data_IF_024209089685
#
_entry.id   IF_024209089685
#
_cell.length_a   1.000
_cell.length_b   1.000
_cell.length_c   1.000
_cell.angle_alpha   90.00
_cell.angle_beta   90.00
_cell.angle_gamma   90.00
#
_symmetry.space_group_name_H-M   'P 1'
#
loop_
_entity.id
_entity.type
_entity.pdbx_description
1 polymer ?
#
# COMPACT_ATOMS: atom_id res chain seq x y z
N UNK A 1 -11.77 9.86 9.26
CA UNK A 1 -11.72 10.43 7.71
C UNK A 1 -10.11 10.35 6.64
N UNK A 2 -9.55 9.02 6.57
CA UNK A 2 -8.21 9.51 5.90
C UNK A 2 -8.43 8.99 4.21
N UNK A 3 -7.23 9.88 3.73
CA UNK A 3 -6.97 9.09 2.04
C UNK A 3 -5.92 8.52 2.05
N UNK A 4 -4.86 8.39 2.87
CA UNK A 4 -3.98 7.10 2.57
C UNK A 4 -3.72 6.91 4.06
N UNK A 5 -3.50 5.51 4.37
CA UNK A 5 -3.27 4.70 5.95
C UNK A 5 -2.05 3.74 5.49
N UNK A 6 -1.02 4.44 6.22
CA UNK A 6 -0.01 3.09 6.53
C UNK A 6 -0.09 2.30 7.87
N UNK A 7 0.03 1.27 7.79
CA UNK A 7 -0.11 0.74 9.20
C UNK A 7 1.42 -0.75 8.76
N UNK A 8 1.63 -1.23 9.78
CA UNK A 8 3.42 -1.97 9.90
C UNK A 8 2.44 -3.60 10.53
N UNK A 9 2.75 -4.35 10.43
CA UNK A 9 2.48 -5.82 11.18
C UNK A 9 1.13 -6.39 10.65
N UNK A 10 0.74 -6.32 9.83
CA UNK A 10 -0.82 -6.93 9.34
C UNK A 10 -1.24 -7.80 9.18
N UNK A 11 -1.98 -8.16 10.08
CA UNK A 11 -2.80 -9.65 9.62
C UNK A 11 -2.89 -10.52 8.31
N UNK A 12 -2.33 -11.06 8.02
CA UNK A 12 -2.50 -11.82 6.48
C UNK A 12 -3.33 -12.89 6.79
N UNK A 13 -4.42 -13.20 6.09
CA UNK A 13 -5.20 -14.37 6.52
C UNK A 13 -4.67 -15.56 5.33
N UNK A 14 -5.24 -16.56 5.23
CA UNK A 14 -4.90 -17.63 4.76
C UNK A 14 -5.03 -17.62 3.21
N UNK A 15 -5.44 -16.91 2.86
CA UNK A 15 -5.81 -16.42 1.12
C UNK A 15 -4.70 -15.58 0.99
N UNK A 16 -3.65 -15.26 1.98
CA UNK A 16 -2.22 -14.38 1.32
C UNK A 16 -2.94 -12.81 1.77
N UNK A 17 -3.95 -12.85 2.30
CA UNK A 17 -4.78 -11.28 1.76
C UNK A 17 -4.51 -10.82 3.65
N UNK A 18 -4.65 -9.13 3.09
CA UNK A 18 -4.63 -8.35 4.56
C UNK A 18 -6.13 -8.03 4.40
N UNK A 19 -6.81 -7.56 5.78
CA UNK A 19 -8.56 -7.30 5.41
C UNK A 19 -8.40 -5.40 4.97
N UNK A 20 -8.56 -6.02 3.68
CA UNK A 20 -9.03 -4.99 2.81
C UNK A 20 -10.31 -4.19 3.11
N UNK A 21 -10.29 -2.94 3.32
CA UNK A 21 -11.52 -1.73 3.68
C UNK A 21 -11.83 -2.04 2.03
N UNK A 22 -13.35 -1.72 2.03
CA UNK A 22 -13.92 -1.83 0.56
C UNK A 22 -13.83 -0.77 0.14
N UNK A 23 -13.15 0.09 0.63
CA UNK A 23 -13.25 1.83 0.50
C UNK A 23 -11.60 2.06 -0.19
N UNK A 24 -11.11 1.15 -0.08
CA UNK A 24 -9.48 1.98 -0.17
C UNK A 24 -8.75 0.33 -0.89
N UNK A 25 -8.02 0.77 -1.76
CA UNK A 25 -7.41 -0.05 -2.54
C UNK A 25 -5.86 0.00 -1.54
N UNK A 26 -5.19 -1.88 -1.43
CA UNK A 26 -4.33 -1.95 -0.97
C UNK A 26 -3.11 -2.33 -1.54
N UNK A 27 -2.09 -1.55 -1.29
CA UNK A 27 -0.39 -1.46 -1.80
C UNK A 27 0.43 -2.26 -0.81
N UNK A 28 0.93 -3.59 -1.72
CA UNK A 28 1.28 -4.45 -0.96
C UNK A 28 3.27 -4.14 -1.53
N UNK A 29 4.36 -4.52 -0.71
CA UNK A 29 5.27 -4.90 -1.24
C UNK A 29 5.36 -5.28 -2.70
N UNK A 30 6.20 -5.60 -3.29
CA UNK A 30 6.26 -6.48 -4.79
C UNK A 30 6.55 -7.77 -4.60
N UNK A 31 6.58 -8.31 -3.68
CA UNK A 31 6.90 -9.92 -3.25
C UNK A 31 5.92 -10.44 -2.44
N UNK A 32 4.87 -9.23 -2.34
CA UNK A 32 3.62 -10.41 -0.91
C UNK A 32 3.40 -11.36 -1.50
N UNK A 33 3.05 -11.53 -3.17
CA UNK A 33 2.54 -12.87 -3.09
C UNK A 33 3.14 -13.80 -3.17
N UNK A 34 4.30 -13.55 -3.15
CA UNK A 34 5.19 -14.78 -3.28
C UNK A 34 5.36 -15.63 -2.06
N UNK A 35 5.51 -14.17 -0.84
CA UNK A 35 5.69 -14.51 1.02
C UNK A 35 5.02 -13.57 1.36
N UNK A 36 3.50 -14.30 1.33
CA UNK A 36 2.76 -13.17 2.04
C UNK A 36 2.80 -12.94 3.77
N UNK A 37 3.44 -13.92 4.35
CA UNK A 37 3.53 -14.03 5.78
C UNK A 37 4.89 -12.90 5.72
N UNK A 38 5.84 -12.65 5.09
CA UNK A 38 6.73 -11.88 5.49
C UNK A 38 6.37 -10.66 5.17
N UNK A 39 4.87 -9.77 4.65
CA UNK A 39 4.66 -8.26 4.57
C UNK A 39 4.54 -7.78 6.28
N UNK A 40 5.26 -6.83 6.26
CA UNK A 40 5.18 -6.30 7.42
C UNK A 40 4.99 -4.25 7.02
N UNK A 41 4.62 -3.87 5.89
CA UNK A 41 4.35 -3.05 5.83
C UNK A 41 3.32 -2.91 4.45
N UNK A 42 2.09 -2.23 4.71
CA UNK A 42 1.02 -1.87 4.29
C UNK A 42 0.47 -0.59 3.97
N UNK A 43 -0.12 0.04 2.87
CA UNK A 43 -0.51 1.45 2.15
C UNK A 43 -1.87 0.94 2.16
N UNK A 44 -3.19 1.92 2.39
CA UNK A 44 -4.16 1.93 1.78
C UNK A 44 -4.62 3.11 1.20
N UNK A 45 -4.90 2.89 -0.35
CA UNK A 45 -4.95 4.05 -0.72
C UNK A 45 -7.05 4.37 -0.75
N UNK A 46 -7.29 5.48 -0.34
CA UNK A 46 -8.90 5.52 -0.71
C UNK A 46 -9.43 5.67 -1.75
N UNK A 47 -10.12 4.83 -2.67
CA UNK A 47 -11.24 4.81 -4.14
C UNK A 47 -11.69 5.90 -4.13
N UNK A 48 -11.39 6.90 -3.45
CA UNK A 48 -11.79 8.54 -3.92
C UNK A 48 -10.82 8.86 -5.02
N UNK A 49 -9.70 8.83 -4.43
CA UNK A 49 -8.43 8.91 -4.83
C UNK A 49 -8.28 8.44 -6.65
N UNK A 50 -8.21 8.77 -7.32
CA UNK A 50 -8.54 7.96 -9.40
C UNK A 50 -7.40 7.37 -8.73
N UNK A 51 -7.41 5.81 -9.04
CA UNK A 51 -6.14 4.85 -9.86
C UNK A 51 -5.02 5.88 -10.49
N UNK A 52 -5.21 6.83 -11.80
CA UNK A 52 -4.82 7.21 -12.58
C UNK A 52 -4.12 8.71 -11.74
N UNK A 53 -3.77 8.67 -10.53
CA UNK A 53 -3.54 9.67 -9.70
C UNK A 53 -2.12 9.46 -9.37
N UNK A 54 -2.07 8.16 -8.78
CA UNK A 54 -1.25 7.60 -7.98
C UNK A 54 -0.39 6.15 -8.98
N UNK A 55 0.62 5.52 -8.28
CA UNK A 55 1.33 4.55 -8.99
C UNK A 55 2.64 3.82 -7.80
N UNK A 56 2.48 3.07 -7.53
CA UNK A 56 3.03 2.14 -6.58
C UNK A 56 4.80 2.16 -6.89
N UNK A 57 5.61 2.46 -6.17
CA UNK A 57 7.16 2.50 -6.18
C UNK A 57 7.38 1.43 -5.44
N UNK A 58 8.41 0.52 -6.48
CA UNK A 58 8.50 -0.72 -6.40
C UNK A 58 10.03 -1.21 -5.80
N UNK A 59 9.58 -0.93 -4.04
CA UNK A 59 11.22 -1.68 -3.56
C UNK A 59 11.15 -2.81 -2.98
N UNK A 60 11.87 -3.67 -3.11
CA UNK A 60 11.99 -5.15 -3.21
C UNK A 60 12.38 -5.55 -1.63
N UNK A 61 11.51 -5.03 -0.77
CA UNK A 61 11.32 -5.66 0.66
C UNK A 61 10.34 -6.04 1.20
N UNK A 62 10.58 -6.84 2.11
CA UNK A 62 8.93 -6.95 2.71
C UNK A 62 8.67 -5.99 3.81
N UNK A 63 8.98 -5.31 4.16
CA UNK A 63 8.87 -3.89 4.97
C UNK A 63 8.53 -2.75 4.27
N UNK A 64 8.90 -2.48 2.77
CA UNK A 64 8.74 -1.31 2.15
C UNK A 64 7.32 -1.08 1.39
N UNK A 65 6.50 -0.78 1.70
CA UNK A 65 5.30 -0.19 0.90
C UNK A 65 5.39 1.01 0.15
N UNK A 66 5.22 1.79 -0.96
CA UNK A 66 5.36 2.63 -1.73
C UNK A 66 4.59 3.23 -2.66
N UNK A 67 4.63 4.44 -2.31
CA UNK A 67 3.61 4.77 -3.45
C UNK A 67 3.78 6.55 -4.10
N UNK A 68 3.46 6.64 -5.42
CA UNK A 68 3.72 8.13 -6.04
C UNK A 68 2.20 8.73 -6.41
N UNK A 69 2.06 9.89 -5.76
CA UNK A 69 0.77 10.56 -6.21
C UNK A 69 1.24 11.97 -6.79
N UNK A 70 0.17 12.04 -8.14
CA UNK A 70 0.66 13.59 -8.60
C UNK A 70 -0.85 14.08 -9.13
N UNK A 71 -0.57 15.11 -8.96
CA UNK A 71 -1.69 16.23 -9.35
C UNK A 71 -1.42 17.65 -9.61
N UNK A 72 -2.70 18.47 -9.46
CA UNK A 72 -2.05 19.82 -9.59
C UNK A 72 -1.10 20.37 -8.32
N UNK A 73 -1.20 19.41 -6.78
CA UNK A 73 -0.25 19.94 -6.35
C UNK A 73 1.27 19.20 -6.09
N UNK A 74 1.64 18.93 -7.43
CA UNK A 74 2.71 18.33 -8.18
C UNK A 74 2.81 16.80 -7.42
N UNK A 75 4.03 16.39 -6.97
CA UNK A 75 3.99 15.16 -6.41
C UNK A 75 4.66 14.65 -5.19
N UNK A 76 3.88 13.93 -4.16
CA UNK A 76 4.10 13.11 -3.16
C UNK A 76 4.62 11.87 -3.47
N UNK A 77 5.94 11.63 -2.64
CA UNK A 77 6.14 10.02 -2.56
C UNK A 77 6.30 9.81 -0.78
N UNK A 78 5.13 8.76 -0.68
CA UNK A 78 4.95 8.05 0.48
C UNK A 78 5.70 6.63 0.70
N UNK A 79 6.45 6.67 1.65
CA UNK A 79 7.49 5.56 1.73
C UNK A 79 7.24 5.19 3.43
N UNK A 80 5.77 3.67 3.42
CA UNK A 80 5.60 3.36 4.79
C UNK A 80 7.05 2.06 4.77
N UNK A 81 7.83 2.48 5.78
CA UNK A 81 8.86 1.62 6.47
C UNK A 81 8.75 0.99 7.51
N UNK A 82 8.48 -0.07 8.08
CA UNK A 82 8.68 -1.35 9.37
C UNK A 82 9.89 -1.17 10.06
#
# INVERSE_FOLDING_TARGET
>A
NFDIVAFQEPFVDYFGNTKSLSHFHTVYPPRHRDEPKKTRSVLLIHKRITTGAWTTIPINHADVSAVQLTGDFGTIRIFNIY
#
